data_IF_043096651103
#
_entry.id   IF_043096651103
#
_cell.length_a   1.000
_cell.length_b   1.000
_cell.length_c   1.000
_cell.angle_alpha   90.00
_cell.angle_beta   90.00
_cell.angle_gamma   90.00
#
_symmetry.space_group_name_H-M   'P 1'
#
loop_
_entity.id
_entity.type
_entity.pdbx_description
1 polymer ?
#
# COMPACT_ATOMS: atom_id res chain seq x y z
N UNK A 1 7.45 9.02 -5.48
CA UNK A 1 6.64 9.31 -4.12
C UNK A 1 6.52 8.54 -3.42
N UNK A 2 6.40 8.48 -1.89
CA UNK A 2 5.74 7.98 -0.89
C UNK A 2 4.45 8.27 -0.29
N UNK A 3 3.26 8.25 -0.52
CA UNK A 3 1.90 9.08 0.08
C UNK A 3 1.49 7.90 1.13
N UNK A 4 1.65 8.53 2.35
CA UNK A 4 0.59 8.29 3.40
C UNK A 4 -0.94 8.59 3.06
N UNK A 5 -2.19 7.92 2.89
CA UNK A 5 -3.30 7.87 2.53
C UNK A 5 -4.19 8.46 3.60
N UNK A 6 -4.34 9.84 3.63
CA UNK A 6 -5.22 10.24 4.98
C UNK A 6 -6.89 10.16 5.05
N UNK A 7 -7.58 10.40 3.64
CA UNK A 7 -8.61 10.16 3.17
C UNK A 7 -8.92 9.48 1.77
N UNK A 8 -10.00 9.15 1.48
CA UNK A 8 -10.64 8.53 0.25
C UNK A 8 -11.89 9.43 -0.16
N UNK A 9 -11.99 10.20 -0.79
CA UNK A 9 -13.12 10.63 -1.56
C UNK A 9 -14.20 10.74 -2.11
N UNK A 10 -13.44 9.86 -3.16
CA UNK A 10 -14.67 9.02 -4.26
C UNK A 10 -13.94 7.54 -4.76
N UNK A 11 -14.53 7.18 -5.48
CA UNK A 11 -14.72 5.74 -6.22
C UNK A 11 -15.41 6.22 -7.53
N UNK A 12 -14.51 6.87 -8.33
CA UNK A 12 -15.40 7.40 -10.13
C UNK A 12 -15.37 6.72 -10.84
N UNK A 13 -15.68 6.83 -12.32
CA UNK A 13 -15.38 6.02 -13.23
C UNK A 13 -16.41 6.65 -14.33
N UNK A 14 -16.23 7.12 -15.60
CA UNK A 14 -16.41 7.43 -16.94
C UNK A 14 -15.76 7.66 -18.23
N UNK A 15 -15.98 7.21 -19.35
CA UNK A 15 -14.70 7.27 -20.35
C UNK A 15 -13.33 7.11 -20.44
N UNK A 16 -12.93 7.38 -19.55
CA UNK A 16 -11.21 7.19 -19.19
C UNK A 16 -10.96 6.06 -18.64
N UNK A 17 -11.86 5.22 -17.88
CA UNK A 17 -11.61 4.19 -16.90
C UNK A 17 -12.48 4.40 -15.40
N UNK A 18 -11.79 3.04 -14.59
CA UNK A 18 -12.02 3.37 -12.90
C UNK A 18 -11.38 4.22 -11.95
N UNK A 19 -11.58 4.75 -10.98
CA UNK A 19 -10.33 5.70 -10.53
C UNK A 19 -10.98 5.73 -9.46
N UNK A 20 -9.71 5.99 -8.00
CA UNK A 20 -10.47 6.45 -6.89
C UNK A 20 -9.34 7.60 -6.64
N UNK A 21 -10.19 8.89 -5.92
CA UNK A 21 -9.55 10.14 -5.83
C UNK A 21 -9.24 10.04 -4.09
N UNK A 22 -8.49 10.29 -3.43
CA UNK A 22 -7.46 10.30 -2.39
C UNK A 22 -6.51 11.16 -1.97
N UNK A 23 -6.96 12.18 -0.63
CA UNK A 23 -5.88 12.68 -0.34
C UNK A 23 -4.67 11.69 0.70
N UNK A 24 -3.30 12.63 0.75
CA UNK A 24 -2.17 12.23 1.58
C UNK A 24 -1.20 13.32 1.46
N UNK A 25 -0.13 12.84 2.66
CA UNK A 25 0.68 13.62 2.30
C UNK A 25 2.56 12.81 2.11
N UNK A 26 3.42 13.08 1.70
CA UNK A 26 5.08 12.61 1.86
C UNK A 26 4.71 12.19 3.08
N UNK A 27 5.03 10.55 3.19
CA UNK A 27 4.90 9.88 4.00
C UNK A 27 6.63 9.97 4.71
N UNK A 28 7.74 10.37 4.17
CA UNK A 28 9.08 10.65 5.10
C UNK A 28 8.78 12.40 5.32
N UNK A 29 8.31 13.59 5.25
CA UNK A 29 8.37 14.61 5.32
C UNK A 29 7.15 15.22 6.44
N UNK A 30 7.33 14.95 7.60
CA UNK A 30 6.25 15.60 8.99
C UNK A 30 5.90 16.85 8.56
N UNK A 31 4.69 17.42 8.38
CA UNK A 31 4.12 18.50 8.27
C UNK A 31 4.31 18.70 6.78
N UNK A 32 4.44 17.80 5.28
CA UNK A 32 4.19 17.79 4.22
C UNK A 32 2.26 18.04 3.94
N UNK A 33 2.84 19.32 3.04
CA UNK A 33 1.30 19.76 2.25
C UNK A 33 0.44 18.50 1.86
N UNK A 34 -1.13 18.48 1.96
CA UNK A 34 -1.87 17.36 1.47
C UNK A 34 -2.06 17.73 0.11
N UNK A 35 -2.10 16.73 -0.23
CA UNK A 35 -2.25 16.62 -1.85
C UNK A 35 -3.52 15.60 -2.19
N UNK A 36 -4.43 15.89 -3.34
CA UNK A 36 -5.39 14.84 -3.04
C UNK A 36 -5.17 14.77 -4.74
N UNK A 37 -5.19 13.59 -4.88
CA UNK A 37 -4.90 12.65 -6.16
C UNK A 37 -5.86 12.46 -7.22
N UNK A 38 -6.04 11.65 -8.10
CA UNK A 38 -6.64 10.83 -8.48
C UNK A 38 -5.90 9.89 -9.42
N UNK A 39 -6.21 8.61 -8.90
CA UNK A 39 -5.44 6.95 -9.54
C UNK A 39 -6.33 6.56 -10.25
N UNK A 40 -5.85 6.16 -11.61
CA UNK A 40 -6.67 5.05 -12.17
C UNK A 40 -6.45 3.99 -11.64
N UNK A 41 -7.83 2.94 -11.77
CA UNK A 41 -7.03 1.20 -10.95
C UNK A 41 -6.62 0.66 -11.83
N UNK A 42 -6.23 1.18 -13.35
CA UNK A 42 -5.16 0.51 -14.20
C UNK A 42 -3.83 0.50 -13.79
N UNK A 43 -3.80 1.97 -13.18
CA UNK A 43 -2.23 2.37 -12.17
C UNK A 43 -2.27 1.77 -10.57
N UNK A 44 -3.07 0.79 -10.57
CA UNK A 44 -2.97 0.23 -8.98
C UNK A 44 -2.15 -0.94 -9.50
N UNK A 45 -1.02 -1.11 -9.35
CA UNK A 45 0.07 -1.88 -9.43
C UNK A 45 -0.32 -3.97 -8.49
N UNK A 46 -0.75 -3.54 -7.13
CA UNK A 46 -0.92 -4.50 -6.41
C UNK A 46 -2.00 -4.76 -5.78
N UNK A 47 -2.88 -4.13 -5.61
CA UNK A 47 -4.43 -3.61 -5.02
C UNK A 47 -5.15 -4.48 -5.71
N UNK A 48 -6.38 -5.19 -5.87
CA UNK A 48 -6.98 -6.01 -6.28
C UNK A 48 -8.12 -5.17 -7.15
N UNK A 49 -8.62 -4.23 -6.23
CA UNK A 49 -9.38 -2.97 -6.46
C UNK A 49 -9.60 -2.10 -5.87
N UNK A 50 -9.77 -0.95 -6.73
CA UNK A 50 -10.02 0.53 -6.04
C UNK A 50 -10.45 0.32 -4.64
N UNK A 51 -11.45 0.09 -4.64
CA UNK A 51 -12.54 -0.03 -3.37
C UNK A 51 -11.93 -0.63 -2.47
N UNK A 52 -10.71 -1.20 -2.34
CA UNK A 52 -9.78 -1.66 -0.83
C UNK A 52 -9.08 -0.45 -0.42
N UNK A 53 -8.40 -0.01 -1.50
CA UNK A 53 -8.00 1.76 -1.07
C UNK A 53 -8.63 2.65 -0.28
N UNK A 54 -7.41 2.67 1.18
CA UNK A 54 -8.47 3.28 2.33
C UNK A 54 -7.14 4.21 2.83
N UNK A 55 -7.91 4.77 3.99
CA UNK A 55 -7.00 5.82 5.06
C UNK A 55 -5.90 5.10 5.82
N UNK A 56 -4.76 5.40 5.72
CA UNK A 56 -3.54 4.64 6.58
C UNK A 56 -2.93 3.89 5.72
N UNK A 57 -3.15 3.38 4.51
CA UNK A 57 -2.28 3.13 3.09
C UNK A 57 -1.22 3.62 3.21
N UNK A 58 0.02 3.14 2.92
CA UNK A 58 1.73 4.23 2.37
C UNK A 58 1.29 3.38 0.99
N UNK A 59 0.97 4.62 -0.04
CA UNK A 59 1.30 4.15 -1.68
C UNK A 59 2.88 4.64 -2.26
N UNK A 60 3.51 3.64 -2.98
CA UNK A 60 4.87 4.07 -3.72
C UNK A 60 4.26 4.51 -4.80
N UNK A 61 4.45 5.81 -5.39
CA UNK A 61 3.93 6.42 -6.76
C UNK A 61 5.39 6.89 -7.61
N UNK A 62 4.48 6.17 -8.79
CA UNK A 62 5.34 6.97 -9.94
C UNK A 62 4.64 7.53 -10.79
N UNK A 63 5.62 8.78 -11.22
CA UNK A 63 3.85 10.01 -11.76
C UNK A 63 4.95 10.17 -13.41
N UNK A 64 3.90 10.24 -14.20
CA UNK A 64 4.14 10.40 -15.42
C UNK A 64 3.64 12.10 -15.79
N UNK A 65 4.62 12.78 -15.48
CA UNK A 65 4.04 14.53 -15.34
C UNK A 65 3.23 14.96 -14.32
N UNK A 66 1.91 14.81 -14.18
CA UNK A 66 0.97 14.87 -13.11
C UNK A 66 0.12 13.75 -12.76
N UNK A 67 -0.29 12.87 -13.68
CA UNK A 67 -0.44 12.15 -13.60
C UNK A 67 -0.12 10.80 -12.85
N UNK A 68 -0.46 9.90 -11.99
CA UNK A 68 -0.20 8.58 -11.51
C UNK A 68 0.16 7.76 -12.56
N UNK A 69 1.44 7.07 -13.22
CA UNK A 69 1.51 5.93 -14.11
C UNK A 69 1.55 4.42 -13.23
N UNK A 70 1.78 5.01 -11.88
CA UNK A 70 2.08 3.65 -11.18
C UNK A 70 1.91 3.94 -9.31
N UNK A 71 0.73 3.02 -8.58
CA UNK A 71 1.06 3.18 -7.52
C UNK A 71 0.93 1.45 -6.91
N UNK A 72 2.06 1.06 -5.96
CA UNK A 72 2.56 0.41 -5.15
C UNK A 72 1.59 0.76 -3.78
N UNK A 73 1.10 -0.66 -3.52
CA UNK A 73 0.74 -0.60 -1.97
C UNK A 73 2.07 -1.41 -1.34
N UNK A 74 2.72 -0.35 -0.18
CA UNK A 74 3.55 -0.80 0.16
C UNK A 74 3.44 -1.05 1.88
N UNK A 75 2.34 -0.98 2.48
CA UNK A 75 1.99 -1.30 3.82
C UNK A 75 0.66 -0.13 4.42
N UNK A 76 0.06 -0.95 5.08
CA UNK A 76 -1.03 -0.01 5.64
C UNK A 76 -1.40 0.12 7.45
N UNK A 77 -2.00 0.85 7.83
CA UNK A 77 -1.74 1.05 9.50
C UNK A 77 -2.44 -0.17 10.13
N UNK A 78 -3.52 -0.60 9.44
CA UNK A 78 -4.36 -2.10 9.72
C UNK A 78 -3.97 -3.34 8.60
N UNK A 79 -3.82 -4.22 9.70
CA UNK A 79 -3.43 -5.71 9.08
C UNK A 79 -4.41 -6.53 7.78
N UNK A 80 -5.85 -6.07 8.43
CA UNK A 80 -6.57 -6.34 7.82
C UNK A 80 -6.91 -5.56 6.30
N UNK A 81 -7.03 -4.31 6.38
CA UNK A 81 -6.92 -3.16 5.55
C UNK A 81 -6.27 -3.86 4.03
N UNK A 82 -4.75 -4.69 4.82
CA UNK A 82 -3.14 -4.31 4.39
C UNK A 82 -3.62 -5.79 3.28
N UNK A 83 -4.21 -7.22 4.12
CA UNK A 83 -4.96 -8.11 3.34
C UNK A 83 -5.68 -8.10 2.20
N UNK A 84 -7.01 -7.25 2.56
CA UNK A 84 -7.90 -7.32 1.42
C UNK A 84 -7.13 -6.77 0.45
N UNK A 85 -7.00 -5.73 0.78
CA UNK A 85 -6.42 -4.47 -0.33
C UNK A 85 -4.96 -5.77 -1.84
N UNK A 86 -4.39 -6.39 -0.57
CA UNK A 86 -3.30 -7.49 -1.42
C UNK A 86 -3.74 -8.87 -2.51
N UNK A 87 -4.80 -9.19 -1.34
CA UNK A 87 -5.44 -10.65 -1.61
C UNK A 87 -4.94 -11.56 -0.94
N UNK A 88 -5.46 -12.45 -1.32
CA UNK A 88 -4.46 -13.84 -1.07
C UNK A 88 -3.37 -14.46 -2.13
N UNK A 89 -2.09 -13.99 -1.12
CA UNK A 89 -0.87 -14.25 -1.91
C UNK A 89 -0.97 -15.60 -2.26
N UNK A 90 -0.17 -15.83 -4.20
CA UNK A 90 -0.42 -17.02 -4.95
C UNK A 90 0.43 -18.45 -4.01
N UNK A 91 -0.36 -19.43 -3.97
CA UNK A 91 0.49 -19.82 -3.39
C UNK A 91 1.04 -20.76 -3.66
N UNK A 92 2.30 -20.85 -3.62
CA UNK A 92 3.89 -21.16 -3.81
C UNK A 92 3.79 -22.91 -3.56
N UNK A 93 3.31 -23.76 -3.73
CA UNK A 93 3.38 -25.28 -4.10
C UNK A 93 3.15 -25.44 -2.88
N UNK A 94 3.50 -27.07 -2.23
CA UNK A 94 2.87 -27.82 -1.28
C UNK A 94 3.43 -26.46 -0.07
N UNK A 95 2.59 -26.29 1.13
CA UNK A 95 2.80 -25.50 2.02
C UNK A 95 3.77 -26.54 3.03
N UNK A 96 5.21 -26.04 3.45
CA UNK A 96 5.60 -26.52 4.56
C UNK A 96 5.26 -26.50 6.08
N UNK A 97 4.37 -25.61 5.90
CA UNK A 97 3.79 -25.03 7.50
C UNK A 97 2.85 -23.80 7.85
N UNK A 98 2.72 -23.37 8.03
CA UNK A 98 2.04 -21.95 8.82
C UNK A 98 3.14 -20.67 7.62
N UNK A 99 2.28 -19.90 7.53
CA UNK A 99 3.63 -18.86 7.01
C UNK A 99 2.84 -17.19 7.64
N UNK A 100 3.86 -16.60 7.58
CA UNK A 100 3.18 -15.46 7.96
C UNK A 100 3.62 -14.03 6.88
N UNK A 101 2.02 -13.67 6.77
CA UNK A 101 2.12 -12.97 5.09
C UNK A 101 2.70 -11.51 5.46
N UNK A 102 1.95 -10.65 6.51
CA UNK A 102 2.83 -9.53 7.28
C UNK A 102 3.51 -9.31 8.26
N UNK A 103 3.94 -8.56 8.14
CA UNK A 103 4.82 -7.94 10.18
C UNK A 103 4.37 -6.30 10.15
N UNK A 104 4.56 -5.99 11.64
CA UNK A 104 4.14 -4.66 11.79
C UNK A 104 5.54 -4.28 12.20
N UNK A 105 6.17 -2.73 11.24
CA UNK A 105 7.29 -2.80 11.63
C UNK A 105 7.15 -1.69 12.88
N UNK A 106 7.91 -1.36 13.80
CA UNK A 106 7.44 -0.93 14.92
C UNK A 106 8.45 0.74 14.47
N UNK A 107 9.27 1.04 13.57
CA UNK A 107 9.83 2.07 13.28
C UNK A 107 8.83 3.18 12.14
N UNK A 108 8.29 2.37 11.37
CA UNK A 108 7.43 2.57 10.55
C UNK A 108 5.91 3.14 10.78
N UNK A 109 5.60 2.62 12.47
CA UNK A 109 4.16 2.03 12.75
C UNK A 109 3.40 1.63 11.80
N UNK A 110 3.56 0.27 10.73
CA UNK A 110 2.99 0.06 9.49
C UNK A 110 2.84 -1.60 9.02
N UNK A 111 1.97 -1.90 8.94
CA UNK A 111 1.98 -3.54 8.69
C UNK A 111 2.64 -3.18 7.11
N UNK A 112 3.61 -4.30 6.70
CA UNK A 112 3.65 -4.30 5.34
C UNK A 112 4.21 -5.77 5.32
N UNK A 113 3.59 -6.11 3.58
CA UNK A 113 3.93 -7.45 2.97
C UNK A 113 5.13 -7.77 3.26
N UNK A 114 4.78 -9.72 3.93
CA UNK A 114 6.24 -10.22 3.78
C UNK A 114 6.98 -10.89 2.49
N UNK A 115 7.14 -10.32 1.71
CA UNK A 115 8.20 -11.58 1.00
C UNK A 115 9.03 -12.72 1.41
N UNK A 116 8.89 -13.75 1.18
CA UNK A 116 9.43 -14.90 1.94
C UNK A 116 10.98 -14.64 2.69
N UNK A 117 10.38 -14.33 4.18
CA UNK A 117 11.85 -13.86 5.12
C UNK A 117 12.36 -12.86 4.77
N UNK A 118 12.00 -11.81 4.95
CA UNK A 118 12.39 -10.15 5.37
C UNK A 118 12.66 -9.98 6.35
N UNK A 119 13.95 -10.56 6.89
CA UNK A 119 14.61 -9.61 7.93
C UNK A 119 14.46 -7.98 8.43
N UNK A 120 14.41 -7.40 7.62
CA UNK A 120 14.00 -6.00 7.09
C UNK A 120 12.96 -5.95 6.65
N UNK A 121 12.12 -4.80 7.00
CA UNK A 121 11.13 -3.66 6.64
C UNK A 121 11.60 -2.89 5.01
N UNK A 122 10.69 -3.32 4.15
CA UNK A 122 10.73 -2.84 2.67
C UNK A 122 10.27 -1.51 2.48
N UNK A 123 10.05 -0.67 3.42
CA UNK A 123 9.51 0.95 3.36
C UNK A 123 10.73 1.51 4.43
N UNK A 124 11.79 0.83 5.17
CA UNK A 124 12.89 1.80 6.13
C UNK A 124 13.88 1.04 6.33
N UNK A 125 14.17 -0.19 5.88
CA UNK A 125 15.24 -1.13 6.18
C UNK A 125 15.33 -1.65 7.76
N UNK A 126 14.53 -1.38 8.57
CA UNK A 126 14.94 -1.66 9.71
C UNK A 126 14.13 -2.72 9.72
N UNK A 127 15.24 -3.24 11.24
CA UNK A 127 14.90 -4.89 11.45
C UNK A 127 13.36 -5.11 11.82
N UNK A 128 12.43 -6.40 11.58
CA UNK A 128 11.11 -6.91 11.54
C UNK A 128 11.39 -7.70 12.67
N UNK A 129 10.66 -7.66 14.30
CA UNK A 129 10.91 -8.58 15.03
C UNK A 129 9.81 -9.45 14.37
N UNK A 130 10.92 -10.82 14.55
CA UNK A 130 9.56 -11.96 14.27
C UNK A 130 9.12 -12.30 15.18
N UNK A 131 8.15 -12.13 15.56
CA UNK A 131 7.44 -12.61 16.66
C UNK A 131 7.07 -14.30 16.54
N UNK A 132 7.77 -14.72 17.21
CA UNK A 132 7.67 -16.45 16.82
C UNK A 132 6.68 -16.99 17.91
#
# INVERSE_FOLDING_TARGET
MRLLVSEVHNFGGFFGGDTVTLSGADWRSPGAEEQTLTIDESALANVISRHQVAAGMLLELTMAGERVDRAVLLGAADPEALRLALGDPPLAGLLSGPQVLSHRCASCALWVPTAPDPDRCPICGEILAVIG
#
